data_IF_441333245016
#
_entry.id   IF_441333245016
#
_cell.length_a   1.000
_cell.length_b   1.000
_cell.length_c   1.000
_cell.angle_alpha   90.00
_cell.angle_beta   90.00
_cell.angle_gamma   90.00
#
_symmetry.space_group_name_H-M   'P 1'
#
loop_
_entity.id
_entity.type
_entity.pdbx_description
1 polymer ?
#
# COMPACT_ATOMS: atom_id res chain seq x y z
N UNK A 1 11.73 -39.22 33.96
CA UNK A 1 10.53 -37.72 34.18
C UNK A 1 10.09 -37.42 32.49
N UNK A 2 8.88 -38.42 32.64
CA UNK A 2 8.40 -38.60 31.44
C UNK A 2 7.25 -37.93 30.97
N UNK A 3 7.06 -37.03 30.08
CA UNK A 3 5.99 -35.77 29.89
C UNK A 3 4.95 -37.06 29.20
N UNK A 4 3.65 -36.86 30.24
CA UNK A 4 2.38 -37.79 29.85
C UNK A 4 1.97 -37.35 28.81
N UNK A 5 1.12 -38.59 27.97
CA UNK A 5 0.13 -38.60 26.95
C UNK A 5 -0.19 -37.18 27.29
N UNK A 6 -0.92 -36.40 27.72
CA UNK A 6 -1.83 -35.24 27.92
C UNK A 6 -0.38 -33.90 27.36
N UNK A 7 0.95 -33.81 27.84
CA UNK A 7 1.54 -32.93 27.33
C UNK A 7 1.98 -32.95 25.81
N UNK A 8 1.58 -33.77 25.14
CA UNK A 8 2.09 -33.62 23.55
C UNK A 8 0.79 -33.44 22.50
N UNK A 9 -0.58 -33.64 23.66
CA UNK A 9 -1.92 -33.42 22.92
C UNK A 9 -1.84 -31.30 22.97
N UNK A 10 -1.73 -30.74 24.03
CA UNK A 10 -1.66 -29.74 24.13
C UNK A 10 -0.43 -28.81 23.33
N UNK A 11 0.65 -29.63 23.18
CA UNK A 11 1.28 -29.50 21.94
C UNK A 11 1.11 -29.05 20.55
N UNK A 12 0.42 -30.15 20.12
CA UNK A 12 -0.09 -30.89 19.12
C UNK A 12 -1.28 -29.39 19.04
N UNK A 13 -2.34 -29.41 20.23
CA UNK A 13 -2.70 -28.30 20.16
C UNK A 13 -3.04 -26.68 19.25
N UNK A 14 -2.13 -26.35 20.27
CA UNK A 14 -1.15 -25.14 20.15
C UNK A 14 -0.77 -25.00 19.04
N UNK A 15 0.10 -25.74 18.31
CA UNK A 15 0.54 -25.63 16.71
C UNK A 15 -0.50 -25.72 15.88
N UNK A 16 -1.98 -26.19 16.67
CA UNK A 16 -2.77 -26.46 15.04
C UNK A 16 -3.69 -24.87 15.19
N UNK A 17 -3.57 -24.73 16.26
CA UNK A 17 -4.28 -23.41 16.20
C UNK A 17 -3.50 -21.94 15.70
N UNK A 18 -2.13 -22.23 15.85
CA UNK A 18 -0.91 -21.00 15.06
C UNK A 18 -0.91 -20.93 13.90
N UNK A 19 -1.20 -22.61 13.37
CA UNK A 19 -1.36 -22.79 12.14
C UNK A 19 -2.75 -22.03 10.96
N UNK A 20 -3.69 -22.50 11.58
CA UNK A 20 -4.98 -22.22 10.66
C UNK A 20 -5.17 -20.16 11.34
N UNK A 21 -4.35 -19.86 12.03
CA UNK A 21 -4.70 -18.57 12.28
C UNK A 21 -3.68 -17.63 11.16
N UNK A 22 -2.52 -18.04 11.39
CA UNK A 22 -1.87 -17.69 10.39
C UNK A 22 -2.40 -18.06 8.42
N UNK A 23 -3.15 -18.50 8.17
CA UNK A 23 -3.93 -18.52 6.81
C UNK A 23 -4.94 -17.65 7.24
N UNK A 24 -5.56 -17.11 7.83
CA UNK A 24 -6.56 -16.26 7.61
C UNK A 24 -6.29 -14.96 8.14
N UNK A 25 -5.42 -15.12 8.50
CA UNK A 25 -4.33 -13.49 8.77
C UNK A 25 -4.17 -13.38 7.34
N UNK A 26 -3.53 -14.43 6.49
CA UNK A 26 -2.72 -14.02 5.28
C UNK A 26 -4.21 -13.28 4.28
N UNK A 27 -5.25 -13.99 4.39
CA UNK A 27 -6.21 -13.90 3.46
C UNK A 27 -6.69 -12.32 4.19
N UNK A 28 -7.20 -12.52 5.72
CA UNK A 28 -7.65 -10.97 6.16
C UNK A 28 -7.13 -9.74 5.71
N UNK A 29 -5.24 -9.86 5.47
CA UNK A 29 -4.44 -9.27 5.03
C UNK A 29 -4.60 -8.90 3.19
N UNK A 30 -4.33 -10.04 2.77
CA UNK A 30 -4.88 -9.64 1.27
C UNK A 30 -6.34 -8.83 0.94
N UNK A 31 -7.01 -8.68 1.79
CA UNK A 31 -8.62 -8.27 1.50
C UNK A 31 -8.20 -6.50 2.37
N UNK A 32 -7.22 -6.64 3.42
CA UNK A 32 -7.04 -5.10 3.66
C UNK A 32 -6.49 -4.46 2.34
N UNK A 33 -5.21 -5.21 1.82
CA UNK A 33 -4.41 -4.47 0.72
C UNK A 33 -5.56 -3.92 -0.73
N UNK A 34 -6.15 -4.79 -0.96
CA UNK A 34 -6.98 -4.56 -1.89
C UNK A 34 -8.28 -4.13 -1.56
N UNK A 35 -8.51 -3.64 -0.66
CA UNK A 35 -9.56 -2.44 -0.05
C UNK A 35 -8.31 -1.02 0.39
N UNK A 36 -7.06 -0.93 0.65
CA UNK A 36 -6.16 -0.23 0.42
C UNK A 36 -5.94 0.47 -0.48
N UNK A 37 -5.71 -0.58 -1.66
CA UNK A 37 -4.93 0.26 -2.84
C UNK A 37 -5.90 0.57 -4.01
N UNK A 38 -7.56 0.13 -3.36
CA UNK A 38 -8.80 0.63 -3.92
C UNK A 38 -9.01 2.08 -3.98
N UNK A 39 -8.59 2.53 -2.55
CA UNK A 39 -8.91 3.71 -1.67
C UNK A 39 -7.59 4.66 -2.22
N UNK A 40 -6.07 3.65 -2.48
CA UNK A 40 -5.51 4.96 -2.87
C UNK A 40 -5.45 5.28 -4.64
N UNK A 41 -7.01 4.97 -5.60
CA UNK A 41 -6.56 4.82 -6.75
C UNK A 41 -7.85 5.75 -6.04
N UNK A 42 -8.93 6.16 -5.34
CA UNK A 42 -9.67 7.03 -5.23
C UNK A 42 -9.36 8.11 -4.45
N UNK A 43 -8.00 8.15 -3.63
CA UNK A 43 -6.91 9.42 -3.02
C UNK A 43 -6.29 10.02 -4.70
N UNK A 44 -5.51 9.27 -5.20
CA UNK A 44 -5.37 9.33 -6.21
C UNK A 44 -6.33 10.20 -7.46
N UNK A 45 -7.53 10.06 -7.70
CA UNK A 45 -8.23 10.41 -8.60
C UNK A 45 -8.95 11.77 -7.63
N UNK A 46 -9.12 11.70 -6.32
CA UNK A 46 -9.29 13.18 -5.62
C UNK A 46 -8.36 14.09 -6.01
N UNK A 47 -7.25 13.50 -5.80
CA UNK A 47 -5.77 14.52 -5.91
C UNK A 47 -5.70 15.01 -7.27
N UNK A 48 -5.77 14.06 -8.54
CA UNK A 48 -5.90 14.91 -9.96
C UNK A 48 -6.98 15.68 -10.12
N UNK A 49 -7.87 15.65 -9.31
CA UNK A 49 -9.26 17.08 -9.61
C UNK A 49 -8.72 18.45 -8.58
N UNK A 50 -8.34 17.98 -7.79
CA UNK A 50 -7.79 19.13 -6.46
C UNK A 50 -6.15 19.76 -7.36
N UNK A 51 -5.95 19.14 -7.72
CA UNK A 51 -4.45 19.70 -8.34
C UNK A 51 -4.53 20.23 -10.48
N UNK A 52 -5.88 20.65 -10.45
CA UNK A 52 -6.28 21.14 -11.63
C UNK A 52 -6.82 22.53 -11.13
N UNK A 53 -6.99 22.82 -10.12
CA UNK A 53 -7.64 24.17 -9.44
C UNK A 53 -6.30 24.71 -8.34
N UNK A 54 -5.64 23.89 -7.74
CA UNK A 54 -4.88 24.55 -6.83
C UNK A 54 -3.49 23.92 -7.05
N UNK A 55 -1.94 24.42 -6.57
CA UNK A 55 -0.70 24.05 -6.49
C UNK A 55 -0.87 22.62 -6.15
N UNK A 56 -0.13 21.73 -6.70
CA UNK A 56 -0.04 20.53 -6.08
C UNK A 56 0.40 20.23 -4.71
N UNK A 57 1.56 21.15 -4.19
CA UNK A 57 1.63 21.00 -3.04
C UNK A 57 0.66 21.39 -1.70
N UNK A 58 -0.13 22.40 -2.65
CA UNK A 58 -1.68 22.66 -1.44
C UNK A 58 -2.07 21.54 -1.66
N UNK A 59 -2.53 20.63 -2.18
CA UNK A 59 -3.23 19.22 -2.81
C UNK A 59 -2.32 18.69 -1.50
N UNK A 60 -1.26 18.85 -1.79
CA UNK A 60 -0.60 17.72 -0.82
C UNK A 60 -0.64 18.07 0.91
N UNK A 61 -0.53 19.32 0.80
CA UNK A 61 -1.16 19.72 2.39
C UNK A 61 -2.43 19.48 2.71
N UNK A 62 -3.84 19.95 2.09
CA UNK A 62 -5.01 19.38 2.04
C UNK A 62 -4.82 17.59 2.54
N UNK A 63 -4.13 16.40 1.30
CA UNK A 63 -4.25 15.20 2.00
C UNK A 63 -3.47 15.02 3.64
N UNK A 64 -2.68 15.54 3.87
CA UNK A 64 -1.78 15.58 5.43
C UNK A 64 -2.75 16.13 5.76
N UNK A 65 -3.07 17.31 6.34
CA UNK A 65 -4.34 18.00 6.87
C UNK A 65 -5.76 17.66 7.34
N UNK A 66 -6.31 17.39 6.80
CA UNK A 66 -7.39 16.51 6.44
C UNK A 66 -7.62 14.95 6.91
N UNK A 67 -6.42 14.77 6.51
CA UNK A 67 -5.94 12.98 7.45
C UNK A 67 -5.81 13.45 8.53
N UNK A 68 -5.10 14.12 9.22
CA UNK A 68 -4.52 14.78 10.43
C UNK A 68 -6.06 14.84 11.36
N UNK A 69 -6.49 15.89 10.84
CA UNK A 69 -7.64 16.31 11.79
C UNK A 69 -8.95 14.85 12.13
N UNK A 70 -9.48 14.77 10.50
CA UNK A 70 -9.68 13.34 10.53
C UNK A 70 -9.44 12.18 11.89
N UNK A 71 -8.29 11.80 11.55
CA UNK A 71 -8.06 10.71 12.62
C UNK A 71 -7.30 11.45 14.14
N UNK A 72 -7.83 12.61 14.56
CA UNK A 72 -7.31 13.40 15.72
C UNK A 72 -8.79 13.56 16.38
N UNK A 73 -10.08 14.04 15.27
CA UNK A 73 -10.89 13.99 15.79
C UNK A 73 -11.31 12.50 16.58
N UNK A 74 -11.40 11.22 15.88
CA UNK A 74 -11.74 10.15 16.08
C UNK A 74 -10.45 9.92 16.85
N UNK A 75 -9.21 9.92 17.27
CA UNK A 75 -8.63 9.04 18.24
C UNK A 75 -8.66 9.95 19.82
N UNK A 76 -9.27 11.37 19.56
CA UNK A 76 -9.02 12.33 20.35
C UNK A 76 -7.98 12.42 21.18
N UNK A 77 -6.46 12.50 20.78
CA UNK A 77 -5.16 12.43 21.00
C UNK A 77 -4.99 13.46 22.07
N UNK A 78 -6.20 14.33 22.22
CA UNK A 78 -5.95 15.46 23.65
C UNK A 78 -6.62 14.32 25.26
N UNK A 79 -7.81 14.35 24.68
CA UNK A 79 -8.11 12.91 26.05
C UNK A 79 -7.42 11.94 26.22
N UNK A 80 -6.84 11.27 25.11
CA UNK A 80 -6.18 10.08 25.09
C UNK A 80 -4.64 10.35 24.87
N UNK A 81 -3.74 10.97 25.06
CA UNK A 81 -2.55 11.16 25.04
C UNK A 81 -1.90 9.75 24.59
N UNK A 82 -1.78 8.51 24.80
CA UNK A 82 -1.54 7.36 24.29
C UNK A 82 -1.75 7.17 23.11
N UNK A 83 -2.60 7.73 22.58
CA UNK A 83 -2.12 7.88 21.13
C UNK A 83 -1.30 8.28 20.40
N UNK A 84 -0.81 9.24 20.89
CA UNK A 84 1.19 9.73 20.54
C UNK A 84 1.91 8.78 20.81
N UNK A 85 1.57 7.59 21.59
CA UNK A 85 2.87 6.66 22.22
C UNK A 85 3.19 5.99 20.99
N UNK A 86 4.99 6.74 21.20
CA UNK A 86 5.61 5.30 20.01
C UNK A 86 6.65 4.52 20.82
N UNK A 87 6.81 3.67 20.71
CA UNK A 87 8.48 2.87 20.94
C UNK A 87 9.28 2.89 20.31
N UNK A 88 9.31 3.52 19.55
CA UNK A 88 9.89 3.60 17.81
C UNK A 88 9.75 5.72 17.23
N UNK A 89 10.44 6.41 17.97
CA UNK A 89 9.90 7.63 17.25
C UNK A 89 10.95 8.06 16.03
N UNK A 90 12.16 7.69 16.13
CA UNK A 90 12.89 7.68 14.82
C UNK A 90 12.79 7.07 13.83
N UNK A 91 11.65 6.23 13.67
CA UNK A 91 11.64 5.17 12.82
C UNK A 91 10.15 5.62 12.32
N UNK A 92 9.55 6.77 13.28
CA UNK A 92 8.29 7.07 13.05
C UNK A 92 8.66 8.32 12.15
N UNK A 93 9.12 9.32 12.23
CA UNK A 93 10.32 10.35 12.01
C UNK A 93 10.48 10.01 10.16
N UNK A 94 11.26 8.70 10.09
CA UNK A 94 11.36 8.37 9.10
C UNK A 94 10.77 8.33 7.85
N UNK A 95 9.56 7.35 8.72
CA UNK A 95 8.60 6.71 7.90
C UNK A 95 7.62 8.00 7.57
N UNK A 96 7.61 9.47 8.21
CA UNK A 96 6.84 10.59 7.61
C UNK A 96 8.07 11.43 6.75
N UNK A 97 8.98 10.94 6.40
CA UNK A 97 10.23 12.10 5.60
C UNK A 97 10.19 11.78 4.64
N UNK A 98 10.00 9.70 4.99
CA UNK A 98 9.83 8.90 3.63
C UNK A 98 8.90 9.33 2.97
N UNK A 99 7.59 8.89 3.43
CA UNK A 99 6.53 9.71 2.57
C UNK A 99 6.25 11.38 2.37
N UNK A 100 6.53 11.97 2.63
CA UNK A 100 6.87 13.51 2.19
C UNK A 100 7.86 13.56 0.87
N UNK A 101 9.07 12.69 0.77
CA UNK A 101 9.72 13.10 -0.20
C UNK A 101 9.53 12.44 -1.06
N UNK A 102 9.09 10.69 -0.85
CA UNK A 102 8.14 10.35 -1.96
C UNK A 102 7.18 11.07 -2.96
N UNK A 103 6.43 12.18 -2.10
CA UNK A 103 5.46 12.37 -2.98
C UNK A 103 5.68 13.75 -3.53
N UNK A 104 6.53 14.49 -2.83
CA UNK A 104 7.28 15.64 -3.81
C UNK A 104 8.08 15.12 -4.76
N UNK A 105 9.07 14.30 -4.90
CA UNK A 105 9.95 13.91 -6.16
C UNK A 105 8.99 13.45 -7.57
N UNK A 106 7.89 12.36 -6.67
CA UNK A 106 6.51 12.33 -7.84
C UNK A 106 5.90 12.97 -8.03
N UNK A 107 5.60 14.56 -7.93
CA UNK A 107 5.06 15.43 -8.40
C UNK A 107 6.31 16.02 -9.13
N UNK A 108 7.31 16.29 -8.48
CA UNK A 108 8.50 16.77 -9.72
C UNK A 108 8.70 15.78 -11.20
N UNK A 109 8.54 14.73 -10.93
CA UNK A 109 8.51 13.95 -11.91
C UNK A 109 7.23 13.88 -13.17
N UNK A 110 6.07 13.80 -12.29
CA UNK A 110 4.51 14.34 -13.08
C UNK A 110 5.00 15.92 -13.75
N UNK A 111 5.79 16.65 -13.00
CA UNK A 111 6.16 18.32 -14.09
C UNK A 111 6.78 17.91 -15.28
N UNK A 112 7.69 16.89 -15.86
CA UNK A 112 8.82 17.25 -17.08
C UNK A 112 8.04 15.57 -17.16
N UNK A 113 7.25 14.78 -17.00
CA UNK A 113 7.13 13.33 -17.90
C UNK A 113 5.65 13.14 -17.71
N UNK A 114 5.26 12.18 -18.86
CA UNK A 114 4.11 11.99 -19.01
C UNK A 114 3.42 11.18 -18.20
N UNK A 115 2.09 11.28 -17.78
CA UNK A 115 1.66 10.29 -16.53
C UNK A 115 2.20 8.77 -17.18
N UNK A 116 1.84 8.33 -18.47
CA UNK A 116 2.39 6.77 -18.48
C UNK A 116 3.69 6.21 -18.26
N UNK A 117 4.31 7.75 -18.58
CA UNK A 117 5.75 7.41 -18.01
C UNK A 117 5.74 7.31 -16.52
N UNK A 118 5.43 8.26 -15.59
CA UNK A 118 5.31 7.79 -14.65
C UNK A 118 5.03 7.07 -13.94
N UNK A 119 3.67 6.45 -14.62
CA UNK A 119 3.10 5.36 -13.63
C UNK A 119 3.77 3.89 -14.11
N UNK A 120 4.29 3.78 -15.24
CA UNK A 120 5.05 2.62 -15.61
C UNK A 120 6.17 2.65 -14.83
N UNK A 121 7.19 3.65 -14.20
CA UNK A 121 7.91 3.30 -12.99
C UNK A 121 7.39 3.16 -11.83
N UNK A 122 6.37 3.89 -11.33
CA UNK A 122 5.84 3.62 -10.29
C UNK A 122 5.19 2.42 -9.76
N UNK A 123 4.63 1.29 -10.91
CA UNK A 123 4.71 0.00 -10.48
C UNK A 123 6.13 -1.07 -10.95
N UNK A 124 6.86 -0.41 -10.69
CA UNK A 124 8.41 -1.26 -10.19
C UNK A 124 8.10 -1.13 -8.90
N UNK A 125 7.64 -0.08 -7.92
CA UNK A 125 7.32 -0.19 -6.42
C UNK A 125 7.21 -2.00 -6.37
N UNK A 126 6.41 -2.75 -6.28
CA UNK A 126 6.42 -4.35 -5.85
C UNK A 126 7.63 -4.84 -5.84
N UNK A 127 8.61 -4.96 -6.97
CA UNK A 127 9.89 -5.62 -6.85
C UNK A 127 10.65 -4.92 -6.10
N UNK A 128 10.99 -3.66 -5.81
CA UNK A 128 11.31 -2.86 -5.01
C UNK A 128 11.21 -3.50 -3.58
N UNK A 129 9.46 -3.48 -2.67
CA UNK A 129 9.17 -3.43 -1.70
C UNK A 129 9.86 -5.21 -1.49
N UNK A 130 9.57 -5.72 -2.60
CA UNK A 130 9.48 -7.34 -2.12
C UNK A 130 11.52 -7.48 -2.38
N UNK A 131 12.12 -7.03 -3.16
CA UNK A 131 13.83 -6.55 -2.85
C UNK A 131 13.99 -6.27 -1.11
N UNK A 132 13.71 -5.50 -0.62
CA UNK A 132 13.56 -4.59 0.11
C UNK A 132 12.99 -5.17 1.69
N UNK A 133 12.07 -6.39 1.02
CA UNK A 133 11.82 -6.80 2.34
C UNK A 133 12.59 -8.29 2.25
N UNK A 134 13.25 -8.85 1.42
CA UNK A 134 14.34 -10.18 1.59
C UNK A 134 15.89 -8.95 2.20
N UNK A 135 16.29 -7.84 1.94
CA UNK A 135 17.40 -7.33 2.64
C UNK A 135 17.33 -6.75 4.09
N UNK A 136 16.03 -6.58 4.53
CA UNK A 136 15.73 -5.39 5.55
C UNK A 136 14.97 -6.16 6.79
N UNK A 137 14.20 -6.95 5.75
CA UNK A 137 12.99 -8.05 7.05
C UNK A 137 13.13 -9.54 7.00
N UNK A 138 14.45 -9.76 5.69
CA UNK A 138 15.05 -11.31 6.02
C UNK A 138 13.58 -11.95 5.19
N UNK A 139 12.91 -11.82 4.79
CA UNK A 139 11.67 -12.59 4.25
C UNK A 139 11.88 -13.02 3.18
N UNK A 140 11.54 -14.71 3.35
CA UNK A 140 11.82 -15.32 1.94
C UNK A 140 10.53 -15.66 0.79
N UNK A 141 11.45 -15.31 -0.30
CA UNK A 141 10.11 -15.32 -1.56
C UNK A 141 10.35 -16.30 -2.39
N UNK A 142 9.03 -17.16 -2.63
CA UNK A 142 9.14 -18.26 -3.52
C UNK A 142 9.32 -17.50 -5.27
N UNK A 143 9.49 -18.54 -5.83
CA UNK A 143 9.38 -18.44 -7.34
C UNK A 143 8.22 -17.72 -7.96
N UNK A 144 7.35 -18.19 -6.99
CA UNK A 144 6.15 -18.22 -7.53
C UNK A 144 5.27 -16.69 -7.54
N UNK A 145 5.99 -15.99 -6.23
CA UNK A 145 5.63 -14.58 -6.08
C UNK A 145 6.27 -13.54 -7.32
N UNK A 146 7.89 -14.35 -7.45
CA UNK A 146 8.53 -13.46 -8.20
C UNK A 146 7.53 -13.52 -9.96
N UNK A 147 7.44 -14.69 -9.94
CA UNK A 147 6.84 -14.95 -11.49
C UNK A 147 5.79 -14.06 -11.39
N UNK A 148 4.60 -13.58 -10.25
CA UNK A 148 3.53 -12.71 -10.71
C UNK A 148 3.48 -11.41 -10.57
N UNK A 149 5.03 -10.98 -9.66
CA UNK A 149 5.20 -9.82 -9.66
C UNK A 149 5.74 -9.17 -10.96
N UNK A 150 6.69 -10.36 -11.54
CA UNK A 150 7.35 -9.68 -13.01
C UNK A 150 6.34 -9.65 -13.94
N UNK A 151 4.92 -10.85 -13.87
CA UNK A 151 4.07 -10.47 -14.92
C UNK A 151 2.65 -9.75 -14.87
N UNK A 152 2.78 -9.72 -13.66
CA UNK A 152 1.77 -7.92 -13.34
C UNK A 152 2.20 -7.20 -13.86
N UNK A 153 4.00 -6.72 -13.72
CA UNK A 153 4.34 -5.78 -13.97
C UNK A 153 4.59 -5.84 -15.57
N UNK A 154 4.60 -6.66 -16.14
CA UNK A 154 5.01 -7.07 -18.00
C UNK A 154 3.00 -6.25 -18.25
N UNK A 155 2.29 -6.91 -17.39
CA UNK A 155 0.77 -6.41 -17.99
C UNK A 155 0.56 -4.68 -17.76
N UNK A 156 1.21 -3.83 -16.58
CA UNK A 156 1.58 -2.53 -16.53
C UNK A 156 2.53 -2.24 -17.50
N UNK A 157 2.98 -2.57 -18.21
CA UNK A 157 3.71 -1.90 -19.36
C UNK A 157 3.15 -2.15 -20.40
N UNK A 158 1.83 -3.44 -21.01
CA UNK A 158 1.50 -3.24 -21.76
C UNK A 158 -0.14 -2.31 -21.64
N UNK A 159 -0.56 -1.94 -20.11
CA UNK A 159 -1.46 -1.00 -20.25
C UNK A 159 -0.93 0.72 -20.93
N UNK A 160 0.22 0.64 -19.81
CA UNK A 160 0.92 2.27 -19.76
C UNK A 160 1.65 2.96 -21.41
N UNK A 161 1.92 1.35 -21.98
CA UNK A 161 2.98 1.65 -23.60
C UNK A 161 4.20 2.64 -23.28
N UNK A 162 4.88 2.89 -22.34
CA UNK A 162 5.87 4.15 -21.96
C UNK A 162 6.28 4.04 -23.81
N UNK A 163 6.33 5.59 -24.37
CA UNK A 163 6.67 5.28 -25.76
C UNK A 163 8.59 5.59 -25.33
N UNK A 164 9.23 5.26 -26.35
CA UNK A 164 10.37 5.57 -27.02
C UNK A 164 10.58 6.89 -26.77
N UNK A 165 10.85 7.93 -25.53
CA UNK A 165 10.50 8.98 -26.05
C UNK A 165 12.65 9.72 -25.63
N UNK A 166 12.63 10.30 -25.74
CA UNK A 166 14.20 10.87 -25.46
C UNK A 166 14.13 10.95 -23.80
N UNK A 167 15.68 10.33 -23.61
CA UNK A 167 15.81 10.45 -22.18
C UNK A 167 16.31 12.04 -21.11
N UNK A 168 15.02 11.61 -20.47
CA UNK A 168 14.81 13.06 -19.63
C UNK A 168 15.71 12.51 -18.07
N UNK A 169 16.19 13.64 -17.73
CA UNK A 169 17.21 13.11 -16.32
C UNK A 169 15.82 13.32 -15.23
N UNK A 170 14.71 13.73 -15.60
CA UNK A 170 13.26 13.24 -14.86
C UNK A 170 13.23 12.14 -14.32
N UNK A 171 13.23 10.91 -15.10
CA UNK A 171 13.19 9.49 -14.90
C UNK A 171 13.88 9.17 -13.29
N UNK A 172 15.05 10.15 -13.16
CA UNK A 172 15.87 9.77 -11.56
C UNK A 172 14.82 10.42 -10.76
N UNK A 173 14.14 11.35 -10.74
CA UNK A 173 13.04 12.00 -9.54
C UNK A 173 12.01 10.48 -8.92
N UNK A 174 11.38 9.81 -10.65
CA UNK A 174 10.48 8.89 -10.37
C UNK A 174 10.86 7.85 -9.97
N UNK A 175 12.46 7.55 -10.28
CA UNK A 175 12.80 5.76 -9.91
C UNK A 175 13.32 6.32 -8.27
N UNK A 176 13.62 7.36 -7.81
CA UNK A 176 13.97 7.67 -6.72
C UNK A 176 12.68 7.80 -5.53
N UNK A 177 12.02 8.43 -5.79
CA UNK A 177 10.34 8.10 -5.24
C UNK A 177 9.70 6.66 -5.24
N UNK A 178 10.13 5.88 -6.20
CA UNK A 178 9.49 4.35 -6.34
C UNK A 178 10.40 3.76 -5.10
N UNK A 179 12.04 4.08 -4.82
CA UNK A 179 13.01 3.41 -4.06
C UNK A 179 12.43 3.53 -2.65
N UNK A 180 12.25 5.22 -2.49
CA UNK A 180 11.44 5.48 -1.11
C UNK A 180 10.34 5.18 -0.57
N UNK A 181 9.31 5.28 -1.75
CA UNK A 181 8.29 4.25 -1.50
C UNK A 181 8.32 3.03 -0.89
N UNK A 182 9.03 2.35 -1.79
CA UNK A 182 9.20 1.05 -0.90
C UNK A 182 10.05 0.59 0.52
N UNK A 183 10.86 2.08 0.78
CA UNK A 183 11.49 2.16 1.99
C UNK A 183 10.19 2.10 3.15
N UNK A 184 9.46 3.28 2.61
CA UNK A 184 7.75 3.56 3.12
C UNK A 184 7.26 2.49 4.06
N UNK A 185 7.07 1.54 2.50
CA UNK A 185 6.29 0.02 3.24
C UNK A 185 7.05 -1.32 4.16
N UNK A 186 8.47 -1.29 3.83
CA UNK A 186 9.19 -1.79 4.88
C UNK A 186 9.33 -0.97 6.36
N UNK A 187 9.42 0.31 6.77
CA UNK A 187 9.21 0.93 7.64
C UNK A 187 8.08 0.44 8.23
N UNK A 188 7.01 0.63 7.24
CA UNK A 188 5.62 0.51 8.00
C UNK A 188 5.17 -1.54 8.24
N UNK A 189 5.81 -2.15 7.54
CA UNK A 189 6.01 -3.43 7.61
C UNK A 189 6.67 -3.31 9.31
N UNK A 190 7.62 -2.91 9.55
CA UNK A 190 8.24 -3.09 10.86
C UNK A 190 7.76 -2.43 12.08
N UNK A 191 6.89 -1.21 11.65
CA UNK A 191 6.07 -0.30 13.09
C UNK A 191 5.05 -1.16 13.23
N UNK A 192 4.28 -1.76 12.25
CA UNK A 192 2.80 -2.25 12.59
C UNK A 192 2.92 -3.53 13.36
N UNK A 193 4.21 -4.42 13.65
CA UNK A 193 4.61 -5.31 14.44
C UNK A 193 4.30 -4.98 15.57
N UNK A 194 4.90 -3.39 16.01
CA UNK A 194 5.17 -3.03 17.54
C UNK A 194 4.13 -1.93 18.27
N UNK A 195 3.42 -1.01 16.64
CA UNK A 195 3.05 0.49 17.45
C UNK A 195 1.67 -0.32 17.19
N UNK A 196 0.47 0.81 17.74
CA UNK A 196 -0.98 0.61 17.05
C UNK A 196 -1.28 1.35 16.28
N UNK A 197 -2.32 1.27 15.20
CA UNK A 197 -2.54 1.94 13.75
C UNK A 197 -2.74 3.02 14.20
N UNK A 198 -3.67 3.32 15.31
CA UNK A 198 -4.19 4.77 15.61
C UNK A 198 -2.36 5.57 15.54
N UNK A 199 -1.78 5.43 16.70
CA UNK A 199 -0.53 6.24 16.45
C UNK A 199 0.12 6.55 15.42
N UNK A 200 0.31 4.95 14.54
CA UNK A 200 1.08 5.18 13.14
C UNK A 200 0.07 6.11 12.12
N UNK A 201 -1.18 6.17 12.25
CA UNK A 201 -1.55 6.90 11.45
C UNK A 201 -1.46 9.06 11.76
N UNK A 202 -1.56 8.78 12.78
CA UNK A 202 -1.57 9.86 13.64
C UNK A 202 -0.46 10.62 13.08
N UNK A 203 0.95 9.99 13.91
CA UNK A 203 2.25 10.64 13.75
C UNK A 203 2.46 10.84 12.09
N UNK A 204 2.16 9.81 11.55
CA UNK A 204 2.30 10.12 9.81
C UNK A 204 1.62 10.86 9.24
N UNK A 205 0.22 11.28 9.34
CA UNK A 205 -0.47 12.62 9.40
C UNK A 205 -0.06 14.05 9.94
N UNK A 206 -0.09 14.04 11.03
CA UNK A 206 0.96 15.28 11.66
C UNK A 206 2.11 15.62 11.27
N UNK A 207 3.55 15.06 10.97
CA UNK A 207 4.29 15.74 11.09
C UNK A 207 4.29 16.13 9.36
N UNK A 208 4.02 15.68 8.42
CA UNK A 208 3.79 16.69 6.93
C UNK A 208 2.81 17.80 6.91
N UNK A 209 1.31 17.46 7.75
CA UNK A 209 0.65 18.31 7.80
C UNK A 209 1.82 19.73 8.34
N UNK A 210 1.93 19.93 9.74
CA UNK A 210 3.13 20.42 10.37
C UNK A 210 4.16 21.32 9.20
N UNK A 211 4.98 20.07 8.80
CA UNK A 211 6.52 20.55 7.90
C UNK A 211 5.61 21.58 6.58
N UNK A 212 4.34 21.39 6.18
CA UNK A 212 3.99 22.22 4.86
C UNK A 212 3.13 23.51 5.05
N UNK A 213 2.41 23.22 6.74
CA UNK A 213 1.45 24.42 7.01
C UNK A 213 2.29 26.00 6.74
N UNK A 214 3.57 25.97 7.75
CA UNK A 214 4.23 27.53 6.79
C UNK A 214 4.83 27.88 5.79
N UNK A 215 4.61 26.88 4.76
CA UNK A 215 4.63 27.47 2.99
C UNK A 215 2.93 27.89 2.66
N UNK A 216 1.78 27.46 2.97
CA UNK A 216 0.42 27.75 3.01
C UNK A 216 0.24 29.41 2.24
N UNK A 217 0.88 30.12 3.65
CA UNK A 217 0.77 32.42 3.35
C UNK A 217 1.42 32.30 1.99
N UNK A 218 2.35 31.74 1.75
CA UNK A 218 3.37 32.12 0.30
C UNK A 218 2.82 31.72 -1.21
N UNK A 219 1.85 30.40 -0.61
CA UNK A 219 1.68 29.80 -2.02
C UNK A 219 -0.30 29.41 -2.21
N UNK A 220 -0.74 29.46 -1.30
CA UNK A 220 -2.61 29.35 -1.20
C UNK A 220 -2.99 30.03 -1.88
N UNK A 221 -3.83 29.29 -2.94
CA UNK A 221 -4.98 29.44 -4.14
C UNK A 221 -6.35 28.70 -3.34
N UNK A 222 -7.28 30.09 -3.23
CA UNK A 222 -8.36 29.90 -3.31
C UNK A 222 -9.00 29.15 -4.10
N UNK A 223 -10.00 28.31 -3.70
CA UNK A 223 -10.69 27.33 -4.95
C UNK A 223 -11.97 28.06 -5.14
N UNK A 224 -12.07 28.52 -6.26
CA UNK A 224 -13.40 29.50 -7.10
C UNK A 224 -14.40 29.09 -6.85
N UNK A 225 -14.88 27.85 -7.22
CA UNK A 225 -16.19 26.90 -6.91
C UNK A 225 -16.31 26.22 -5.31
N UNK A 226 -17.29 26.20 -4.83
CA UNK A 226 -17.37 25.51 -3.48
C UNK A 226 -17.11 23.73 -3.62
N UNK A 227 -18.20 23.34 -5.28
CA UNK A 227 -17.41 21.94 -5.47
C UNK A 227 -15.74 21.23 -5.58
N UNK A 228 -15.16 22.50 -5.72
CA UNK A 228 -13.34 21.98 -5.70
C UNK A 228 -13.03 21.77 -4.46
N UNK A 229 -13.62 22.01 -3.30
CA UNK A 229 -13.42 21.77 -1.59
C UNK A 229 -13.69 20.47 -1.76
N UNK A 230 -14.64 19.38 -2.36
CA UNK A 230 -15.30 18.22 -2.04
C UNK A 230 -13.64 17.51 -2.90
N UNK A 231 -13.12 17.51 -3.82
CA UNK A 231 -11.95 16.46 -4.56
C UNK A 231 -10.79 17.29 -3.04
N UNK A 232 -10.62 18.21 -2.60
CA UNK A 232 -9.59 18.05 -1.65
C UNK A 232 -9.67 17.80 -0.17
N UNK A 233 -10.80 17.59 0.03
CA UNK A 233 -11.33 17.03 1.35
C UNK A 233 -11.20 15.66 0.90
N UNK A 234 -11.52 15.40 -0.10
CA UNK A 234 -11.88 14.25 -0.40
C UNK A 234 -10.14 12.81 0.01
N UNK A 235 -8.98 14.05 -0.94
CA UNK A 235 -7.40 13.45 -0.87
C UNK A 235 -7.46 12.73 0.72
N UNK A 236 -7.65 13.78 1.54
CA UNK A 236 -7.18 13.56 3.25
C UNK A 236 -8.29 12.50 4.04
N UNK A 237 -9.26 12.58 3.21
CA UNK A 237 -10.43 11.23 3.67
C UNK A 237 -9.97 10.22 3.27
N UNK A 238 -9.79 9.68 2.21
CA UNK A 238 -8.89 8.32 1.15
C UNK A 238 -7.88 8.15 1.54
N UNK A 239 -7.19 9.05 2.34
CA UNK A 239 -5.78 9.10 2.32
C UNK A 239 -5.76 8.52 3.78
N UNK A 240 -6.41 8.53 5.13
CA UNK A 240 -6.92 8.33 6.26
C UNK A 240 -7.17 6.72 5.95
N UNK A 241 -8.13 6.40 5.22
CA UNK A 241 -8.56 5.04 5.19
C UNK A 241 -7.99 4.04 4.85
N UNK A 242 -6.95 4.78 3.84
CA UNK A 242 -6.51 3.31 2.82
C UNK A 242 -5.36 3.02 3.30
N UNK A 243 -4.67 4.14 4.35
CA UNK A 243 -3.27 4.12 4.48
C UNK A 243 -3.49 3.35 6.00
N UNK A 244 -4.97 3.44 6.93
CA UNK A 244 -5.39 2.75 7.72
C UNK A 244 -5.59 0.91 7.56
N UNK A 245 -6.02 0.79 6.30
CA UNK A 245 -5.79 -0.79 5.58
C UNK A 245 -4.54 -1.10 5.07
N UNK A 246 -3.54 -0.30 4.93
CA UNK A 246 -2.51 -0.65 4.33
C UNK A 246 -1.55 -1.04 5.86
N UNK A 247 -1.90 -0.34 6.58
CA UNK A 247 -1.03 -0.11 7.96
C UNK A 247 -1.55 -1.65 8.40
N UNK A 248 -2.97 -1.91 8.52
CA UNK A 248 -3.35 -3.12 8.75
C UNK A 248 -2.95 -4.44 8.49
N UNK A 249 -3.00 -4.61 6.34
CA UNK A 249 -2.27 -5.39 6.16
C UNK A 249 -1.34 -5.85 6.50
N UNK A 250 -0.01 -4.65 6.69
CA UNK A 250 1.00 -5.19 6.93
C UNK A 250 1.20 -5.36 8.46
N UNK A 251 0.45 -5.64 9.30
CA UNK A 251 -0.06 -6.29 10.48
C UNK A 251 -0.03 -7.31 10.13
N UNK A 252 -1.20 -8.21 9.87
CA UNK A 252 -1.00 -9.40 9.57
C UNK A 252 -0.28 -10.24 8.34
N UNK A 253 0.39 -9.18 7.59
CA UNK A 253 1.37 -10.03 6.48
C UNK A 253 2.45 -9.50 5.75
N UNK A 254 3.25 -9.91 5.30
CA UNK A 254 4.83 -10.34 5.04
C UNK A 254 4.64 -8.88 3.59
N UNK A 255 5.56 -8.17 4.17
CA UNK A 255 5.53 -7.11 2.64
C UNK A 255 5.73 -8.21 1.05
N UNK A 256 6.63 -9.16 0.82
CA UNK A 256 6.56 -9.54 0.03
C UNK A 256 5.03 -10.47 -0.48
N UNK A 257 4.69 -10.53 0.64
CA UNK A 257 2.92 -10.87 0.50
C UNK A 257 2.44 -10.15 -0.46
N UNK A 258 2.30 -8.95 0.70
CA UNK A 258 1.36 -7.99 -0.19
C UNK A 258 1.79 -7.15 -1.24
N UNK A 259 3.12 -7.08 -1.70
CA UNK A 259 3.74 -6.51 -2.83
C UNK A 259 2.97 -6.66 -4.42
N UNK A 260 3.12 -8.16 -5.04
CA UNK A 260 1.94 -7.95 -5.95
C UNK A 260 -0.03 -7.60 -5.95
N UNK A 261 -0.08 -7.68 -4.59
CA UNK A 261 -1.52 -7.05 -4.39
C UNK A 261 -1.43 -5.55 -5.05
N UNK A 262 -0.63 -4.75 -4.53
CA UNK A 262 -0.30 -3.72 -4.78
C UNK A 262 -0.95 -2.99 -6.68
N UNK A 263 0.03 -4.00 -7.69
CA UNK A 263 -0.50 -3.83 -8.88
C UNK A 263 -2.20 -3.89 -9.35
N UNK A 264 -3.24 -4.20 -8.24
CA UNK A 264 -4.68 -3.96 -8.23
C UNK A 264 -4.93 -2.42 -8.21
N UNK A 265 -4.40 -1.41 -7.31
CA UNK A 265 -4.43 -0.35 -7.86
C UNK A 265 -4.79 0.35 -9.02
N UNK A 266 -4.09 -0.24 -10.03
CA UNK A 266 -4.25 -0.24 -11.61
C UNK A 266 -5.79 0.05 -12.20
N UNK A 267 -6.40 -1.57 -11.60
CA UNK A 267 -7.64 -1.67 -11.87
C UNK A 267 -8.64 -0.46 -11.48
N UNK A 268 -8.77 -0.40 -9.67
CA UNK A 268 -9.27 0.62 -9.71
C UNK A 268 -8.95 2.26 -10.27
N UNK A 269 -7.74 2.53 -10.69
CA UNK A 269 -7.32 3.93 -11.93
C UNK A 269 -7.71 3.30 -12.88
N UNK A 270 -8.37 2.42 -13.50
CA UNK A 270 -8.72 2.43 -14.62
C UNK A 270 -10.19 2.96 -14.63
N UNK A 271 -11.01 2.09 -13.78
CA UNK A 271 -12.60 2.17 -13.38
C UNK A 271 -12.89 3.51 -13.21
N UNK A 272 -12.06 4.29 -12.65
CA UNK A 272 -12.52 5.18 -12.13
C UNK A 272 -11.84 6.47 -12.87
N UNK A 273 -10.67 5.81 -13.82
CA UNK A 273 -10.18 6.47 -15.14
C UNK A 273 -11.65 6.77 -16.21
N UNK A 274 -12.22 5.51 -16.29
CA UNK A 274 -13.71 5.94 -17.05
C UNK A 274 -14.45 6.58 -16.41
N UNK A 275 -14.97 6.31 -15.17
CA UNK A 275 -16.13 6.69 -15.02
C UNK A 275 -16.37 8.21 -14.54
N UNK A 276 -14.82 8.80 -14.44
CA UNK A 276 -14.95 10.11 -13.60
C UNK A 276 -14.31 10.83 -14.25
N UNK A 277 -13.58 10.57 -15.75
CA UNK A 277 -12.70 11.09 -16.73
C UNK A 277 -13.23 10.89 -18.00
N UNK A 278 -14.07 10.17 -18.44
CA UNK A 278 -14.44 9.54 -19.85
C UNK A 278 -13.11 8.69 -20.05
N UNK A 279 -12.17 8.41 -19.58
CA UNK A 279 -10.58 7.66 -20.44
C UNK A 279 -11.36 6.15 -20.54
N UNK A 280 -11.93 6.22 -22.02
CA UNK A 280 -12.34 5.07 -22.35
C UNK A 280 -10.90 3.76 -22.48
N UNK A 281 -11.34 2.59 -22.08
CA UNK A 281 -9.72 1.63 -22.01
C UNK A 281 -10.13 1.45 -23.86
N UNK A 282 -8.98 1.43 -24.06
CA UNK A 282 -8.22 0.80 -25.48
C UNK A 282 -7.74 -0.68 -25.28
N UNK A 283 -7.48 -1.38 -26.48
CA UNK A 283 -7.37 -2.86 -26.65
C UNK A 283 -6.49 -2.94 -25.59
N UNK A 284 -5.37 -2.44 -26.07
CA UNK A 284 -4.03 -2.38 -25.00
C UNK A 284 -4.30 -2.45 -23.43
N UNK A 285 -4.93 -2.05 -22.74
CA UNK A 285 -5.43 -1.69 -22.05
C UNK A 285 -6.33 -2.68 -21.24
N UNK A 286 -7.02 -3.33 -21.90
CA UNK A 286 -7.69 -4.27 -21.90
C UNK A 286 -6.93 -5.43 -21.97
N UNK A 287 -5.83 -6.01 -22.83
CA UNK A 287 -5.08 -6.65 -22.69
C UNK A 287 -4.15 -6.79 -21.86
N UNK A 288 -3.38 -5.98 -21.21
CA UNK A 288 -2.39 -5.46 -20.45
C UNK A 288 -3.04 -5.71 -18.78
N UNK A 289 -4.85 -5.28 -18.63
CA UNK A 289 -5.47 -5.42 -17.58
C UNK A 289 -5.92 -7.35 -17.42
N UNK A 290 -6.24 -7.77 -18.47
CA UNK A 290 -6.42 -9.04 -18.46
C UNK A 290 -5.13 -10.15 -17.73
N UNK A 291 -3.63 -9.30 -18.22
CA UNK A 291 -2.51 -10.14 -17.94
C UNK A 291 -2.63 -9.55 -16.24
N UNK A 292 -2.35 -8.52 -16.08
CA UNK A 292 -2.84 -8.40 -14.74
C UNK A 292 -3.26 -8.96 -13.61
N UNK A 293 -4.49 -8.77 -13.99
CA UNK A 293 -6.05 -9.86 -13.05
C UNK A 293 -5.35 -10.87 -13.22
N UNK A 294 -5.16 -12.13 -13.85
CA UNK A 294 -4.76 -13.49 -14.61
C UNK A 294 -3.50 -14.05 -13.55
N UNK A 295 -2.61 -12.64 -13.57
CA UNK A 295 -1.38 -13.28 -12.83
C UNK A 295 -1.63 -13.48 -10.89
N UNK A 296 -2.87 -12.06 -10.41
CA UNK A 296 -2.89 -12.09 -9.21
C UNK A 296 -4.14 -13.34 -9.16
N UNK A 297 -4.91 -13.89 -10.12
CA UNK A 297 -5.95 -15.01 -10.16
C UNK A 297 -5.45 -16.03 -9.62
N UNK A 298 -4.24 -16.44 -10.71
CA UNK A 298 -3.33 -17.48 -10.67
C UNK A 298 -2.54 -17.75 -8.87
N UNK A 299 -1.81 -16.58 -8.56
CA UNK A 299 -1.62 -17.00 -7.51
C UNK A 299 -2.60 -17.22 -6.74
N UNK A 300 -3.51 -16.62 -5.97
CA UNK A 300 -4.54 -16.51 -5.33
C UNK A 300 -4.97 -17.94 -5.23
N UNK A 301 -5.57 -18.31 -6.40
CA UNK A 301 -5.85 -19.80 -6.70
C UNK A 301 -4.76 -20.97 -6.21
N UNK A 302 -3.22 -20.61 -6.42
CA UNK A 302 -2.50 -21.90 -6.25
C UNK A 302 -1.94 -21.24 -4.43
N UNK A 303 -2.24 -20.51 -3.61
CA UNK A 303 -1.96 -20.12 -2.51
C UNK A 303 -3.02 -20.58 -1.86
N UNK A 304 -4.05 -20.51 -1.92
CA UNK A 304 -5.49 -21.47 -1.73
C UNK A 304 -5.12 -23.09 -1.42
N UNK A 305 -4.59 -23.24 -2.81
CA UNK A 305 -3.93 -25.12 -3.18
C UNK A 305 -3.39 -25.62 -2.34
N UNK A 306 -2.39 -24.31 -1.77
CA UNK A 306 -0.59 -25.06 -0.82
C UNK A 306 -1.68 -25.04 0.78
N UNK A 307 -2.45 -23.80 1.03
CA UNK A 307 -2.88 -23.81 2.10
C UNK A 307 -4.16 -25.21 2.14
N UNK A 308 -4.47 -25.79 1.08
CA UNK A 308 -5.82 -26.80 1.43
C UNK A 308 -5.06 -28.02 1.44
N UNK A 309 -3.53 -28.32 0.89
CA UNK A 309 -2.81 -29.51 0.59
C UNK A 309 -2.27 -29.97 1.89
N UNK A 310 -1.81 -28.51 2.58
CA UNK A 310 -1.28 -28.41 3.71
C UNK A 310 -2.58 -29.23 4.78
N UNK A 311 -3.58 -28.69 4.62
CA UNK A 311 -4.53 -29.22 5.37
C UNK A 311 -5.08 -30.46 5.58
N UNK A 312 -5.34 -31.06 4.18
CA UNK A 312 -5.33 -32.56 3.79
C UNK A 312 -4.13 -33.04 4.54
N UNK A 313 -2.91 -33.13 4.39
CA UNK A 313 -1.75 -33.53 4.56
C UNK A 313 -1.77 -33.88 6.43
N UNK A 314 -2.35 -32.69 6.81
CA UNK A 314 -2.00 -32.91 8.45
C UNK A 314 -3.33 -33.79 8.74
N UNK A 315 -4.54 -33.49 7.88
CA UNK A 315 -5.88 -34.59 9.27
C UNK A 315 -5.58 -35.85 8.55
N UNK A 316 -4.27 -35.78 7.29
CA UNK A 316 -4.45 -37.52 7.42
C UNK A 316 -3.36 -38.17 8.31
N UNK A 317 -2.26 -37.08 8.75
CA UNK A 317 -1.59 -37.91 9.47
C UNK A 317 -2.04 -37.83 10.88
N UNK A 318 -3.15 -37.05 11.41
CA UNK A 318 -4.00 -36.84 12.83
C UNK A 318 -4.80 -38.22 12.80
N UNK A 319 -5.30 -38.73 11.33
CA UNK A 319 -6.12 -40.18 11.37
C UNK A 319 -5.18 -41.33 11.28
N UNK A 320 -3.64 -40.89 10.90
CA UNK A 320 -2.75 -42.69 11.25
C UNK A 320 -2.56 -42.59 12.31
N UNK A 321 -2.15 -41.08 13.36
CA UNK A 321 -1.63 -41.14 14.22
C UNK A 321 -2.64 -42.01 15.80
N UNK A 322 -3.71 -41.26 15.25
CA UNK A 322 -5.22 -41.89 16.22
C UNK A 322 -5.42 -43.65 15.84
N UNK A 323 -5.26 -44.09 14.98
CA UNK A 323 -5.17 -45.77 14.60
C UNK A 323 -3.83 -46.26 15.52
#
# INVERSE_FOLDING_TARGET
MGAGPHGLNAVAQARRTTAETAGDDKAKAAVMMLIAVTLFACLDSTAKLGGAVVPAIEVVWFRFTIHFVLVAILLNPWRAPTAWRTTAPKLQVARAAVQIACTGLNFLALSYLQIAQTLSIQFMGPIFVTLLSVLFLGEVVGRYRWSAIFISFIGVLIITRPGVGEFNPAFGFIILSVLIGASYSIITRRLAATESAGSMLLIMAALPAIILTPLMPFIWVWPADYADWLPLVGTGFFGAISHYFHIQAHRYAQASFLAPLQYFQFLAVLVLGFAIFGDVPTMWTLLGTLVLVGSGLFIWYRERKIAQAEKRKRLSQIALGAA
#
